data_IF_174746472346
#
_entry.id   IF_174746472346
#
_cell.length_a   1.000
_cell.length_b   1.000
_cell.length_c   1.000
_cell.angle_alpha   90.00
_cell.angle_beta   90.00
_cell.angle_gamma   90.00
#
_symmetry.space_group_name_H-M   'P 1'
#
loop_
_entity.id
_entity.type
_entity.pdbx_description
1 polymer ?
#
# COMPACT_ATOMS: atom_id res chain seq x y z
N UNK A 1 19.29 -4.76 -33.75
CA UNK A 1 19.14 -4.97 -32.26
C UNK A 1 20.49 -4.60 -31.57
N UNK A 2 20.04 -4.12 -30.37
CA UNK A 2 21.43 -3.57 -29.54
C UNK A 2 21.63 -2.00 -30.11
N UNK A 3 21.60 -1.06 -29.20
CA UNK A 3 22.44 0.26 -29.17
C UNK A 3 22.00 1.10 -27.81
N UNK A 4 22.15 0.97 -26.57
CA UNK A 4 23.24 2.02 -26.02
C UNK A 4 24.47 1.71 -25.13
N UNK A 5 25.45 1.84 -25.71
CA UNK A 5 26.37 2.77 -25.71
C UNK A 5 26.54 3.79 -25.10
N UNK A 6 26.95 3.40 -24.01
CA UNK A 6 27.41 4.49 -22.52
C UNK A 6 28.52 5.09 -23.34
N UNK A 7 28.92 6.46 -22.79
CA UNK A 7 30.18 6.49 -22.86
C UNK A 7 30.26 8.19 -21.35
N UNK A 8 31.50 7.64 -20.75
CA UNK A 8 31.55 8.58 -19.54
C UNK A 8 32.28 10.24 -20.04
N UNK A 9 32.24 10.81 -19.16
CA UNK A 9 32.96 11.82 -18.45
C UNK A 9 32.85 13.00 -18.02
N UNK A 10 33.59 12.62 -16.99
CA UNK A 10 33.68 14.32 -15.45
C UNK A 10 32.87 15.16 -14.77
N UNK A 11 33.15 14.54 -13.68
CA UNK A 11 33.26 15.90 -12.49
C UNK A 11 32.86 16.75 -12.12
N UNK A 12 31.67 16.72 -11.71
CA UNK A 12 31.14 17.75 -10.56
C UNK A 12 31.40 17.22 -8.96
N UNK A 13 32.12 17.06 -8.41
CA UNK A 13 32.48 16.83 -6.92
C UNK A 13 31.87 18.19 -6.34
N UNK A 14 30.88 18.50 -6.45
CA UNK A 14 29.97 19.74 -5.71
C UNK A 14 29.80 18.84 -3.53
N UNK A 15 30.54 19.19 -3.33
CA UNK A 15 30.52 19.54 -1.78
C UNK A 15 29.65 18.93 -1.11
N UNK A 16 29.35 17.76 -0.70
CA UNK A 16 27.91 17.58 0.51
C UNK A 16 28.28 18.40 1.65
N UNK A 17 27.96 19.55 1.29
CA UNK A 17 27.30 20.14 2.54
C UNK A 17 25.65 19.68 3.05
N UNK A 18 26.12 18.92 4.37
CA UNK A 18 25.04 18.75 5.35
C UNK A 18 24.31 19.45 5.54
N UNK A 19 22.87 20.16 4.85
CA UNK A 19 21.98 20.55 5.82
C UNK A 19 20.95 20.82 5.02
N UNK A 20 19.59 20.07 5.67
CA UNK A 20 18.11 20.40 5.79
C UNK A 20 17.33 21.16 4.85
N UNK A 21 16.18 20.90 4.53
CA UNK A 21 14.79 21.19 4.78
C UNK A 21 14.46 21.52 3.07
N UNK A 22 13.87 21.30 3.33
CA UNK A 22 12.19 21.36 1.66
C UNK A 22 12.90 20.73 0.17
N UNK A 23 12.60 19.34 -0.11
CA UNK A 23 12.35 18.94 -0.94
C UNK A 23 11.40 17.51 -1.30
N UNK A 24 10.84 18.29 -2.40
CA UNK A 24 10.15 17.05 -3.29
C UNK A 24 10.73 15.97 -4.00
N UNK A 25 11.57 15.35 -2.91
CA UNK A 25 12.63 14.21 -3.35
C UNK A 25 11.82 12.73 -2.46
N UNK A 26 12.09 11.80 -3.15
CA UNK A 26 11.69 10.86 -2.92
C UNK A 26 11.93 10.12 -0.97
N UNK A 27 11.03 9.51 -0.42
CA UNK A 27 11.19 9.34 1.18
C UNK A 27 12.93 8.40 1.25
N UNK A 28 13.41 8.84 2.12
CA UNK A 28 14.49 7.97 2.52
C UNK A 28 14.53 6.81 2.54
N UNK A 29 15.27 5.65 2.40
CA UNK A 29 14.77 4.03 2.33
C UNK A 29 14.18 3.89 4.05
N UNK A 30 14.55 4.60 5.13
CA UNK A 30 14.43 4.86 6.47
C UNK A 30 13.07 4.97 6.33
N UNK A 31 12.39 6.00 5.94
CA UNK A 31 11.78 6.72 6.24
C UNK A 31 10.35 6.06 5.58
N UNK A 32 10.63 5.35 4.43
CA UNK A 32 9.73 4.09 3.75
C UNK A 32 9.60 3.06 4.86
N UNK A 33 10.83 2.44 5.35
CA UNK A 33 10.42 1.29 6.49
C UNK A 33 9.77 1.84 7.15
N UNK A 34 9.77 2.63 7.96
CA UNK A 34 9.05 3.44 8.76
C UNK A 34 7.64 3.26 8.67
N UNK A 35 6.99 4.09 7.44
CA UNK A 35 5.72 4.33 6.66
C UNK A 35 5.19 2.83 7.21
N UNK A 36 6.32 1.36 6.21
CA UNK A 36 5.49 0.35 6.19
C UNK A 36 4.99 0.24 7.31
N UNK A 37 5.87 -0.37 8.35
CA UNK A 37 5.50 -0.62 9.75
C UNK A 37 4.24 0.03 10.17
N UNK A 38 4.32 1.52 9.95
CA UNK A 38 2.99 2.19 10.77
C UNK A 38 1.44 1.81 9.64
N UNK A 39 1.94 1.19 8.84
CA UNK A 39 0.86 0.98 7.91
C UNK A 39 0.30 -0.44 7.98
N UNK A 40 1.39 -1.11 8.48
CA UNK A 40 0.82 -2.53 8.68
C UNK A 40 -0.14 -2.88 10.09
N UNK A 41 0.55 -2.16 11.17
CA UNK A 41 0.12 -2.22 12.44
C UNK A 41 -1.60 -0.98 12.42
N UNK A 42 -1.74 0.09 11.47
CA UNK A 42 -2.85 0.01 11.67
C UNK A 42 -4.16 -0.64 10.65
N UNK A 43 -3.48 -1.51 9.51
CA UNK A 43 -4.28 -2.60 8.99
C UNK A 43 -4.44 -3.41 10.03
N UNK A 44 -3.56 -4.21 10.56
CA UNK A 44 -3.51 -5.13 11.43
C UNK A 44 -4.88 -4.65 12.45
N UNK A 45 -4.62 -3.94 12.76
CA UNK A 45 -5.97 -3.06 14.27
C UNK A 45 -6.97 -3.30 13.23
N UNK A 46 -7.42 -2.65 11.54
CA UNK A 46 -8.49 -2.66 10.84
C UNK A 46 -9.16 -4.37 10.60
N UNK A 47 -8.30 -5.40 10.55
CA UNK A 47 -8.43 -6.43 10.71
C UNK A 47 -9.17 -7.47 11.67
N UNK A 48 -8.77 -7.17 12.90
CA UNK A 48 -8.73 -7.39 14.62
C UNK A 48 -9.84 -7.01 14.50
N UNK A 49 -10.91 -5.68 14.00
CA UNK A 49 -12.06 -4.90 14.04
C UNK A 49 -12.88 -5.16 13.11
N UNK A 50 -12.71 -6.31 12.01
CA UNK A 50 -13.56 -6.73 11.00
C UNK A 50 -13.57 -5.50 10.17
N UNK A 51 -12.98 -4.54 9.80
CA UNK A 51 -13.39 -3.32 9.05
C UNK A 51 -13.14 -3.06 7.64
N UNK A 52 -13.21 -3.15 6.72
CA UNK A 52 -12.89 -3.64 5.59
C UNK A 52 -12.34 -2.51 4.96
N UNK A 53 -13.05 -1.12 5.27
CA UNK A 53 -12.60 0.34 4.56
C UNK A 53 -12.21 1.34 5.30
N UNK A 54 -10.95 1.54 4.96
CA UNK A 54 -10.06 2.12 5.97
C UNK A 54 -10.63 3.67 6.24
N UNK A 55 -11.09 4.07 7.16
CA UNK A 55 -11.65 5.43 7.22
C UNK A 55 -13.64 5.81 7.60
N UNK A 56 -14.29 4.34 7.53
CA UNK A 56 -15.32 4.00 7.71
C UNK A 56 -15.19 2.94 9.03
N UNK A 57 -14.18 3.28 10.50
CA UNK A 57 -13.92 2.25 11.09
C UNK A 57 -14.91 2.64 12.69
N UNK A 58 -15.60 3.87 12.49
CA UNK A 58 -16.85 4.36 13.44
C UNK A 58 -15.52 5.57 14.50
N UNK A 59 -16.16 6.56 15.27
CA UNK A 59 -15.01 6.90 16.28
C UNK A 59 -14.44 6.30 17.25
N UNK A 60 -13.34 6.29 16.91
CA UNK A 60 -11.80 5.70 18.01
C UNK A 60 -11.71 4.11 17.52
N UNK A 61 -12.04 3.59 16.75
CA UNK A 61 -11.23 2.37 16.49
C UNK A 61 -9.98 3.08 15.69
N UNK A 62 -8.89 1.88 16.16
CA UNK A 62 -7.92 2.71 15.45
C UNK A 62 -6.75 3.77 14.98
N UNK A 63 -7.62 4.67 16.07
CA UNK A 63 -7.49 6.00 15.70
C UNK A 63 -5.68 6.62 15.91
N UNK A 64 -4.88 5.85 17.14
CA UNK A 64 -3.84 6.28 17.36
C UNK A 64 -2.59 5.48 16.63
N UNK A 65 -2.52 4.35 15.51
CA UNK A 65 -2.55 3.75 14.57
C UNK A 65 -2.66 4.27 13.29
N UNK A 66 -3.79 5.14 12.95
CA UNK A 66 -4.25 6.20 11.89
C UNK A 66 -3.33 7.50 11.82
N UNK A 67 -3.15 7.80 13.48
CA UNK A 67 -2.62 9.05 13.40
C UNK A 67 -1.02 8.85 12.95
N UNK A 68 -0.26 7.90 13.78
CA UNK A 68 1.09 7.58 13.09
C UNK A 68 1.03 6.91 11.94
N UNK A 69 0.34 6.33 11.56
CA UNK A 69 0.43 5.95 9.67
C UNK A 69 0.03 7.30 8.80
N UNK A 70 -0.62 7.96 9.38
CA UNK A 70 -0.57 9.58 8.58
C UNK A 70 0.58 10.58 8.47
N UNK A 71 1.04 10.25 10.16
CA UNK A 71 2.29 11.53 10.52
C UNK A 71 3.77 10.79 9.54
N UNK A 72 3.80 9.30 10.03
CA UNK A 72 4.94 8.34 9.17
C UNK A 72 5.28 8.56 7.68
N UNK A 73 3.61 8.14 7.31
CA UNK A 73 3.65 7.83 5.79
C UNK A 73 3.45 9.41 4.91
N UNK A 74 4.06 9.83 3.80
CA UNK A 74 3.73 10.74 2.83
C UNK A 74 1.54 10.95 2.30
N UNK A 75 1.20 11.73 2.38
CA UNK A 75 -0.23 11.85 1.85
C UNK A 75 -0.70 10.56 1.00
N UNK A 76 0.36 11.08 -0.39
CA UNK A 76 -0.33 10.26 -1.42
C UNK A 76 0.44 8.89 -1.22
N UNK A 77 1.14 8.28 -0.41
CA UNK A 77 1.13 6.89 -0.07
C UNK A 77 -0.15 6.16 0.70
N UNK A 78 -0.49 7.03 1.39
CA UNK A 78 -1.88 6.85 2.30
C UNK A 78 -2.74 6.97 1.55
N UNK A 79 -3.12 7.58 0.71
CA UNK A 79 -4.22 7.62 -0.49
C UNK A 79 -3.94 5.89 -1.44
N UNK A 80 -2.86 5.87 -1.56
CA UNK A 80 -2.50 4.62 -2.54
C UNK A 80 -2.98 3.47 -1.59
N UNK A 81 -2.46 3.10 -0.75
CA UNK A 81 -2.22 2.04 0.01
C UNK A 81 -3.99 2.29 0.62
N UNK A 82 -4.60 3.21 0.55
CA UNK A 82 -6.10 3.10 1.33
C UNK A 82 -7.18 2.48 0.00
N UNK A 83 -6.98 3.06 -1.02
CA UNK A 83 -7.45 2.22 -2.43
C UNK A 83 -6.64 0.99 -2.72
N UNK A 84 -6.02 0.41 -2.56
CA UNK A 84 -5.33 -0.66 -3.09
C UNK A 84 -5.95 -1.81 -1.92
N UNK A 85 -6.23 -1.60 -0.80
CA UNK A 85 -6.93 -2.23 0.04
C UNK A 85 -8.11 -2.42 0.05
N UNK A 86 -9.40 -1.48 -0.21
CA UNK A 86 -10.23 -1.66 -1.01
C UNK A 86 -10.44 -2.81 -2.37
N UNK A 87 -9.49 -1.92 -3.51
CA UNK A 87 -9.70 -2.54 -4.52
C UNK A 87 -9.44 -4.32 -4.69
N UNK A 88 -8.57 -5.03 -3.50
CA UNK A 88 -8.06 -6.05 -2.92
C UNK A 88 -9.27 -6.93 -2.36
N UNK A 89 -9.65 -5.90 -1.38
CA UNK A 89 -11.39 -6.74 -1.07
C UNK A 89 -12.14 -6.74 -2.26
N UNK A 90 -12.29 -6.06 -3.10
CA UNK A 90 -13.76 -6.20 -4.31
C UNK A 90 -13.03 -7.11 -4.99
N UNK A 91 -11.75 -7.62 -5.58
CA UNK A 91 -11.32 -7.98 -6.21
C UNK A 91 -11.63 -10.04 -5.70
N UNK A 92 -11.04 -9.48 -4.74
CA UNK A 92 -11.30 -11.05 -3.85
C UNK A 92 -12.41 -11.80 -3.65
N UNK A 93 -13.93 -10.80 -3.32
CA UNK A 93 -15.32 -10.89 -2.97
C UNK A 93 -15.33 -11.41 -4.30
N UNK A 94 -14.84 -10.60 -5.96
CA UNK A 94 -15.61 -11.15 -7.24
C UNK A 94 -15.07 -12.54 -7.47
N UNK A 95 -13.72 -12.72 -6.96
CA UNK A 95 -13.05 -14.39 -7.47
C UNK A 95 -13.67 -15.04 -6.44
N UNK A 96 -14.29 -15.21 -5.40
CA UNK A 96 -15.00 -16.39 -4.35
C UNK A 96 -16.13 -16.18 -5.09
N UNK A 97 -17.02 -15.80 -5.31
CA UNK A 97 -18.31 -15.25 -5.90
C UNK A 97 -17.91 -16.46 -7.83
N UNK A 98 -17.28 -16.04 -8.33
CA UNK A 98 -17.20 -16.66 -9.34
C UNK A 98 -16.46 -18.26 -9.14
N UNK A 99 -15.80 -18.65 -8.42
CA UNK A 99 -15.85 -19.87 -7.81
C UNK A 99 -16.90 -20.96 -7.19
N UNK A 100 -17.60 -19.82 -6.67
CA UNK A 100 -18.97 -20.38 -6.14
C UNK A 100 -19.54 -20.99 -7.78
N UNK A 101 -20.08 -20.19 -8.02
CA UNK A 101 -20.55 -20.09 -9.08
C UNK A 101 -20.38 -21.68 -9.95
N UNK A 102 -18.91 -21.57 -10.47
CA UNK A 102 -17.82 -22.73 -11.13
C UNK A 102 -18.48 -23.95 -10.18
N UNK A 103 -18.37 -23.86 -9.11
CA UNK A 103 -18.58 -25.33 -8.05
C UNK A 103 -19.98 -25.45 -7.89
N UNK A 104 -21.39 -24.60 -8.02
CA UNK A 104 -22.46 -24.75 -8.61
C UNK A 104 -22.82 -25.74 -9.49
N UNK A 105 -22.36 -25.29 -10.86
CA UNK A 105 -22.27 -25.50 -11.93
C UNK A 105 -21.99 -26.99 -12.58
N UNK A 106 -20.83 -27.15 -11.23
CA UNK A 106 -20.07 -28.46 -11.16
C UNK A 106 -21.02 -29.15 -10.68
N UNK A 107 -21.21 -29.09 -9.40
CA UNK A 107 -21.79 -29.95 -8.50
C UNK A 107 -23.76 -30.11 -9.12
N UNK A 108 -24.04 -29.37 -9.96
CA UNK A 108 -25.77 -29.59 -10.25
C UNK A 108 -25.62 -30.59 -11.83
N UNK A 109 -24.43 -30.69 -12.62
CA UNK A 109 -23.88 -31.90 -13.32
C UNK A 109 -23.95 -33.34 -12.88
N UNK A 110 -23.38 -33.31 -11.37
CA UNK A 110 -23.07 -34.49 -10.93
C UNK A 110 -24.41 -35.38 -10.15
N UNK A 111 -25.60 -34.44 -10.45
CA UNK A 111 -27.01 -35.03 -9.67
C UNK A 111 -27.54 -35.23 -10.66
N UNK A 112 -27.26 -35.60 -11.93
CA UNK A 112 -28.31 -35.74 -13.41
C UNK A 112 -27.41 -37.08 -13.77
#
# INVERSE_FOLDING_TARGET
MGWFSSSETSSSRSTATASASTSSGAPDRSQRAECWTSRDAYFGCLDKNSVQAPGQEGSGVCQSENDEYKRKCAASWVDYFNKRRVLALRQDLMERRAAEQVQELAGGKATR
#
